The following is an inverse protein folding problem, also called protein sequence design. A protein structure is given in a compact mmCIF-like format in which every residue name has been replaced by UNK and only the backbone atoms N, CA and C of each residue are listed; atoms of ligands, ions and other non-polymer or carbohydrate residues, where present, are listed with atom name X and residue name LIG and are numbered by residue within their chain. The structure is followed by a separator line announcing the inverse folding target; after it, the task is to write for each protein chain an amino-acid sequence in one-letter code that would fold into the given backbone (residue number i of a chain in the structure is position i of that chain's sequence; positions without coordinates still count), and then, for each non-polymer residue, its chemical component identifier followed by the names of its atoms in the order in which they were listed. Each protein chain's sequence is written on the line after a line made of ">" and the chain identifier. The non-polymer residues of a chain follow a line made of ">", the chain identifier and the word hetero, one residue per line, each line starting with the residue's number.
data_IF_374364261954
#
_entry.id   IF_374364261954
#
_cell.length_a   1.000
_cell.length_b   1.000
_cell.length_c   1.000
_cell.angle_alpha   90.00
_cell.angle_beta   90.00
_cell.angle_gamma   90.00
#
_symmetry.space_group_name_H-M   'P 1'
#
loop_
_entity.id
_entity.type
_entity.pdbx_description
1 polymer ?
#
# COMPACT_ATOMS: atom_id res chain seq x y z
N UNK A 1 -57.33 -45.46 23.77
CA UNK A 1 -57.37 -45.83 22.66
C UNK A 1 -57.11 -44.16 22.22
N UNK A 2 -56.31 -43.71 21.63
CA UNK A 2 -55.80 -42.77 20.45
C UNK A 2 -55.55 -41.22 21.82
N UNK A 3 -53.87 -40.87 21.83
CA UNK A 3 -53.36 -39.60 22.08
C UNK A 3 -52.67 -39.69 20.55
N UNK A 4 -52.62 -38.21 19.73
CA UNK A 4 -52.37 -38.46 18.53
C UNK A 4 -50.77 -37.74 18.80
N UNK A 5 -50.14 -38.39 17.98
CA UNK A 5 -48.85 -37.59 17.44
C UNK A 5 -48.52 -36.20 17.48
N UNK A 6 -48.05 -35.54 18.09
CA UNK A 6 -47.17 -33.93 18.11
C UNK A 6 -46.16 -33.83 17.42
N UNK A 7 -45.78 -33.95 16.03
CA UNK A 7 -44.51 -34.12 15.42
C UNK A 7 -44.05 -32.62 15.77
N UNK A 8 -43.30 -32.19 16.46
CA UNK A 8 -42.57 -31.03 16.76
C UNK A 8 -41.19 -30.77 15.51
N UNK A 9 -41.95 -29.86 14.61
CA UNK A 9 -40.92 -29.81 13.45
C UNK A 9 -39.85 -28.90 13.70
N UNK A 10 -38.60 -29.33 13.55
CA UNK A 10 -37.34 -28.78 13.21
C UNK A 10 -37.44 -27.65 12.15
N UNK A 11 -36.76 -26.45 13.18
CA UNK A 11 -36.29 -25.08 12.37
C UNK A 11 -34.85 -24.90 12.94
N UNK A 12 -33.87 -25.26 11.93
CA UNK A 12 -32.31 -24.60 12.10
C UNK A 12 -32.43 -23.01 11.71
N UNK A 13 -32.17 -22.36 12.70
CA UNK A 13 -32.20 -20.84 12.49
C UNK A 13 -30.46 -20.76 12.28
N UNK A 14 -30.55 -21.22 10.52
CA UNK A 14 -29.37 -20.36 10.22
C UNK A 14 -29.58 -19.02 9.75
N UNK A 15 -28.57 -18.40 11.01
CA UNK A 15 -28.38 -16.95 11.21
C UNK A 15 -27.36 -16.77 10.01
N UNK A 16 -27.78 -16.67 8.97
CA UNK A 16 -27.15 -16.03 7.52
C UNK A 16 -26.09 -14.63 7.94
N UNK A 17 -25.26 -14.27 9.17
CA UNK A 17 -24.38 -14.00 8.90
C UNK A 17 -23.94 -13.04 7.68
N UNK A 18 -24.10 -12.94 7.04
CA UNK A 18 -23.25 -12.52 5.42
C UNK A 18 -23.26 -11.26 6.01
N UNK A 19 -22.50 -10.78 6.91
CA UNK A 19 -21.70 -9.15 6.94
C UNK A 19 -20.91 -9.48 5.52
N UNK A 20 -21.83 -8.84 4.77
CA UNK A 20 -20.47 -7.91 3.68
C UNK A 20 -19.28 -7.25 4.28
N UNK A 21 -18.27 -7.49 4.75
CA UNK A 21 -17.15 -7.31 4.84
C UNK A 21 -16.61 -5.84 3.64
N UNK A 22 -17.66 -5.05 3.20
CA UNK A 22 -16.80 -3.77 2.39
C UNK A 22 -15.69 -3.67 3.48
N UNK A 23 -14.37 -4.28 3.37
CA UNK A 23 -13.27 -3.49 4.03
C UNK A 23 -13.28 -2.55 3.09
N UNK A 24 -13.80 -1.23 3.26
CA UNK A 24 -12.96 0.11 3.08
C UNK A 24 -11.67 0.19 3.61
N UNK A 25 -10.79 0.24 2.26
CA UNK A 25 -9.59 -0.02 2.50
C UNK A 25 -9.32 1.48 3.06
N UNK A 26 -9.00 2.07 4.17
CA UNK A 26 -8.23 2.94 4.55
C UNK A 26 -7.39 3.78 3.46
N UNK A 27 -7.45 4.84 2.82
CA UNK A 27 -6.44 5.12 2.19
C UNK A 27 -5.00 5.82 2.88
N UNK A 28 -3.93 5.67 2.20
CA UNK A 28 -3.13 6.41 3.16
C UNK A 28 -3.05 7.80 2.98
N UNK A 29 -2.54 8.90 4.34
CA UNK A 29 -2.29 9.86 4.05
C UNK A 29 -1.30 11.06 3.73
N UNK A 30 -1.03 11.71 3.12
CA UNK A 30 0.29 12.68 2.47
C UNK A 30 1.10 12.67 3.22
N UNK A 31 2.40 12.00 2.73
CA UNK A 31 3.55 11.40 4.18
C UNK A 31 4.90 12.82 4.36
N UNK A 32 4.73 12.86 5.01
CA UNK A 32 6.12 13.73 5.71
C UNK A 32 7.03 13.10 7.39
N UNK A 33 5.86 13.43 8.06
CA UNK A 33 5.78 13.38 9.61
C UNK A 33 6.74 12.16 10.04
N UNK A 34 8.09 11.78 10.91
CA UNK A 34 8.37 11.18 11.44
C UNK A 34 7.46 10.47 12.85
N UNK A 35 7.44 9.73 12.89
CA UNK A 35 7.28 8.82 13.78
C UNK A 35 5.27 9.31 14.14
N UNK A 36 4.82 9.47 13.62
CA UNK A 36 3.45 9.68 13.07
C UNK A 36 2.83 8.15 12.55
N UNK A 37 1.79 7.06 13.31
CA UNK A 37 1.23 6.42 12.58
C UNK A 37 -0.37 7.19 12.17
N UNK A 38 -0.26 6.08 10.82
CA UNK A 38 -1.31 6.16 9.95
C UNK A 38 -2.17 4.98 9.65
N UNK A 39 -3.66 5.15 10.02
CA UNK A 39 -4.54 3.64 9.99
C UNK A 39 -4.22 3.60 8.32
N UNK A 40 -4.26 2.67 8.38
CA UNK A 40 -4.04 2.05 6.38
C UNK A 40 -4.39 0.24 6.71
N UNK A 41 -5.38 0.32 5.69
CA UNK A 41 -5.86 -1.29 5.48
C UNK A 41 -5.72 -1.20 4.18
N UNK A 42 -4.62 -2.69 3.64
CA UNK A 42 -4.16 -3.51 2.56
C UNK A 42 -3.72 -4.69 3.18
N UNK A 43 -3.41 -5.42 1.78
CA UNK A 43 -2.66 -6.74 1.41
C UNK A 43 -1.35 -6.59 0.97
N UNK A 44 -0.48 -6.82 1.74
CA UNK A 44 0.73 -6.31 1.40
C UNK A 44 1.07 -7.62 0.54
N UNK A 45 1.87 -8.01 -0.81
CA UNK A 45 2.47 -9.07 -0.96
C UNK A 45 4.45 -8.74 -0.83
N UNK A 46 4.83 -9.59 0.06
CA UNK A 46 6.27 -9.84 0.05
C UNK A 46 6.87 -9.73 -1.10
N UNK A 47 7.69 -8.52 -1.64
CA UNK A 47 8.62 -8.63 -2.95
C UNK A 47 10.09 -8.95 -3.22
N UNK A 48 10.72 -8.62 -1.80
CA UNK A 48 12.06 -8.72 -1.78
C UNK A 48 12.75 -9.97 -1.98
N UNK A 49 13.90 -9.97 -2.07
CA UNK A 49 14.73 -11.15 -2.69
C UNK A 49 14.77 -12.26 -2.41
N UNK A 50 14.62 -12.24 -0.96
CA UNK A 50 15.06 -13.02 0.26
C UNK A 50 14.07 -12.99 0.76
N UNK A 51 12.68 -12.59 0.63
CA UNK A 51 11.84 -11.76 1.59
C UNK A 51 11.49 -10.57 2.37
N UNK A 52 10.94 -10.64 3.22
CA UNK A 52 10.78 -9.61 4.35
C UNK A 52 11.51 -9.37 5.45
N UNK A 53 12.09 -8.93 6.31
CA UNK A 53 12.36 -8.64 7.35
C UNK A 53 11.05 -8.21 8.12
N UNK A 54 10.65 -9.07 9.48
CA UNK A 54 9.52 -8.74 10.31
C UNK A 54 10.20 -8.37 11.59
N UNK A 55 10.27 -7.15 11.99
CA UNK A 55 10.39 -6.87 13.58
C UNK A 55 9.73 -6.40 14.51
N UNK A 56 9.69 -6.71 15.54
CA UNK A 56 8.81 -6.96 16.69
C UNK A 56 9.22 -4.67 17.35
N UNK A 57 8.39 -4.19 17.43
CA UNK A 57 8.57 -2.78 17.90
C UNK A 57 8.64 -2.00 16.77
N UNK A 58 8.95 -0.76 16.58
CA UNK A 58 9.00 0.16 15.17
C UNK A 58 9.88 1.46 15.60
N UNK A 59 10.61 1.37 16.67
CA UNK A 59 11.69 2.55 17.50
C UNK A 59 12.82 2.63 17.13
N UNK A 60 13.55 2.72 17.69
CA UNK A 60 14.56 3.08 17.60
C UNK A 60 15.35 1.46 18.42
N UNK A 61 14.82 0.81 19.12
CA UNK A 61 14.99 -0.30 19.83
C UNK A 61 14.56 -1.58 18.92
N UNK A 62 13.68 -1.75 17.72
CA UNK A 62 13.42 -2.18 16.82
C UNK A 62 13.84 -3.65 17.00
N UNK A 63 13.38 -5.05 16.76
CA UNK A 63 14.40 -5.80 17.26
C UNK A 63 13.54 -6.94 16.12
N UNK A 64 14.50 -7.37 15.19
CA UNK A 64 14.55 -8.58 14.17
C UNK A 64 14.00 -9.73 14.85
N UNK A 65 12.85 -10.39 14.58
CA UNK A 65 11.71 -11.39 14.51
C UNK A 65 12.25 -12.58 13.52
N UNK A 66 11.91 -12.35 12.58
CA UNK A 66 12.51 -13.52 11.75
C UNK A 66 11.96 -12.64 9.92
N UNK A 67 11.73 -13.24 8.85
CA UNK A 67 12.18 -13.07 7.61
C UNK A 67 10.50 -13.76 7.26
N UNK A 68 9.43 -13.09 6.65
CA UNK A 68 8.50 -13.26 5.96
C UNK A 68 9.30 -14.08 4.52
N UNK A 69 8.40 -15.35 3.82
CA UNK A 69 8.57 -15.69 3.01
C UNK A 69 8.29 -14.76 1.37
N UNK A 70 9.11 -14.53 0.49
CA UNK A 70 9.05 -13.97 -0.37
C UNK A 70 7.42 -14.58 -1.24
N UNK A 71 6.92 -13.59 -1.81
CA UNK A 71 5.19 -14.24 -2.34
C UNK A 71 4.34 -14.30 -1.42
N UNK A 72 4.53 -14.38 -0.24
CA UNK A 72 3.68 -14.41 0.86
C UNK A 72 2.87 -13.16 0.97
N UNK A 73 1.30 -13.04 1.06
CA UNK A 73 0.73 -12.37 1.68
C UNK A 73 0.31 -11.87 2.78
N UNK A 74 0.25 -10.64 3.51
CA UNK A 74 0.30 -9.87 4.99
C UNK A 74 -0.96 -9.00 5.08
N UNK A 75 -1.90 -8.65 6.26
CA UNK A 75 -2.56 -7.96 6.11
C UNK A 75 -1.68 -6.93 6.98
N UNK A 76 -1.99 -5.72 6.37
CA UNK A 76 -1.66 -4.12 6.65
C UNK A 76 -2.68 -3.52 7.41
N UNK A 77 -2.45 -2.81 8.53
CA UNK A 77 -3.44 -2.37 9.06
C UNK A 77 -2.98 -0.63 9.71
N UNK A 78 -1.46 -0.22 9.17
CA UNK A 78 -1.60 1.01 8.86
C UNK A 78 0.30 0.91 8.72
N UNK A 79 1.07 2.00 8.95
CA UNK A 79 2.27 2.43 8.97
C UNK A 79 2.74 3.11 9.05
N UNK A 80 3.87 3.88 9.28
CA UNK A 80 4.81 4.94 9.79
C UNK A 80 6.17 5.46 8.56
N UNK A 81 6.41 6.45 9.17
CA UNK A 81 7.61 6.96 8.83
C UNK A 81 8.57 6.58 9.73
N UNK A 82 9.37 6.04 9.62
CA UNK A 82 11.12 6.50 10.17
C UNK A 82 12.43 6.66 9.95
N UNK A 83 13.10 7.13 10.18
CA UNK A 83 14.44 8.46 9.69
C UNK A 83 15.15 6.78 9.09
N UNK A 84 15.28 5.30 8.81
CA UNK A 84 15.40 4.69 8.35
C UNK A 84 14.28 4.20 7.19
N UNK A 85 13.49 4.53 7.04
CA UNK A 85 12.15 3.86 6.04
C UNK A 85 11.19 3.99 6.47
N UNK A 86 10.05 3.46 5.70
CA UNK A 86 8.75 2.90 6.24
C UNK A 86 8.67 1.82 6.53
N UNK A 87 7.58 1.38 7.17
CA UNK A 87 7.28 -0.01 8.10
C UNK A 87 5.81 0.07 8.31
N UNK A 88 5.32 -0.72 7.78
CA UNK A 88 3.57 -1.38 7.71
C UNK A 88 3.59 -2.38 8.91
N UNK A 89 2.78 -2.01 9.25
CA UNK A 89 1.65 -2.94 10.75
C UNK A 89 1.34 -3.78 10.33
N UNK A 90 1.73 -5.01 10.75
CA UNK A 90 1.16 -6.31 10.48
C UNK A 90 -0.29 -6.66 11.76
N UNK A 91 -0.38 -6.20 12.64
CA UNK A 91 -0.82 -6.44 13.68
C UNK A 91 0.06 -6.76 15.02
N UNK A 92 -0.27 -7.05 16.52
CA UNK A 92 0.45 -7.32 17.58
C UNK A 92 1.98 -6.94 17.60
N UNK A 93 1.90 -5.87 17.35
CA UNK A 93 3.48 -5.37 17.73
C UNK A 93 4.66 -5.52 16.25
N UNK A 94 4.11 -6.07 15.22
CA UNK A 94 4.75 -6.87 14.29
C UNK A 94 4.94 -5.72 13.17
N UNK A 95 6.22 -5.62 12.34
CA UNK A 95 6.22 -4.39 11.94
C UNK A 95 7.14 -4.87 10.74
N UNK A 96 6.74 -5.19 9.29
CA UNK A 96 7.60 -4.94 7.79
C UNK A 96 7.72 -4.38 7.39
N UNK A 97 9.35 -4.17 7.56
CA UNK A 97 9.93 -3.02 6.36
C UNK A 97 9.31 -2.92 5.10
N UNK A 98 8.96 -1.44 4.69
CA UNK A 98 7.91 -0.96 3.83
C UNK A 98 8.64 -1.49 2.28
N UNK A 99 9.80 -1.09 1.90
CA UNK A 99 10.71 -1.18 1.03
C UNK A 99 10.89 -3.08 0.30
N UNK A 100 10.60 -3.93 0.82
CA UNK A 100 10.85 -5.37 0.73
C UNK A 100 9.19 -5.97 0.56
N UNK A 101 8.07 -5.26 0.42
CA UNK A 101 6.83 -5.64 0.46
C UNK A 101 6.07 -4.44 -0.54
N UNK A 102 4.48 -4.92 -1.01
CA UNK A 102 4.49 -4.46 -2.47
C UNK A 102 2.38 -4.24 -1.91
N UNK A 103 2.26 -2.78 -1.77
CA UNK A 103 0.22 -2.83 -1.74
C UNK A 103 -0.11 -3.02 -2.85
N UNK A 104 -1.03 -3.17 -3.60
CA UNK A 104 -2.01 -2.65 -4.94
C UNK A 104 -2.38 -1.27 -4.25
N UNK A 105 -2.49 -0.83 -5.69
CA UNK A 105 -2.81 0.96 -5.68
C UNK A 105 -4.02 0.92 -6.29
N UNK A 106 -5.24 1.47 -5.42
CA UNK A 106 -6.28 1.56 -5.57
C UNK A 106 -6.22 3.55 -5.86
N UNK A 107 -5.86 4.06 -5.43
CA UNK A 107 -5.52 5.30 -5.56
C UNK A 107 -4.37 6.13 -5.61
N UNK A 108 -4.32 7.35 -5.64
CA UNK A 108 -3.01 8.37 -5.52
C UNK A 108 -1.81 7.99 -4.56
N UNK A 109 -2.83 8.20 -3.17
CA UNK A 109 -2.37 8.19 -2.12
C UNK A 109 -1.45 6.16 -2.27
N UNK A 110 -1.72 5.27 -2.21
CA UNK A 110 -1.42 4.15 -2.50
C UNK A 110 -0.09 3.60 -3.37
N UNK A 111 -0.28 4.88 -4.57
CA UNK A 111 0.60 4.67 -5.49
C UNK A 111 1.87 5.79 -4.70
N UNK A 112 1.98 6.99 -4.36
CA UNK A 112 3.14 7.69 -3.61
C UNK A 112 3.35 7.09 -2.93
N UNK A 113 2.78 5.98 -1.87
CA UNK A 113 3.53 4.95 -0.83
C UNK A 113 4.22 4.29 -1.29
N UNK A 114 3.83 3.46 -2.22
CA UNK A 114 4.80 2.52 -2.90
C UNK A 114 5.75 2.91 -3.50
N UNK A 115 5.91 4.19 -4.44
CA UNK A 115 7.22 4.79 -4.67
C UNK A 115 7.95 5.35 -3.57
N UNK A 116 7.01 6.14 -2.68
CA UNK A 116 8.06 6.49 -1.49
C UNK A 116 8.91 5.14 -0.24
N UNK A 117 8.27 4.05 0.14
CA UNK A 117 8.53 2.90 0.49
C UNK A 117 9.66 2.60 -0.41
N UNK A 118 9.42 2.34 -1.22
CA UNK A 118 10.95 1.69 -2.14
C UNK A 118 11.93 2.41 -2.41
N UNK A 119 11.76 3.62 -2.83
CA UNK A 119 13.07 5.01 -3.28
C UNK A 119 13.41 5.57 -1.98
N UNK A 120 12.35 5.70 -0.59
CA UNK A 120 12.72 6.94 0.05
C UNK A 120 12.07 8.01 -0.50
N UNK A 121 11.74 8.78 0.60
CA UNK A 121 11.04 10.15 0.38
C UNK A 121 12.37 10.82 0.59
N UNK A 122 12.48 12.45 -0.40
CA UNK A 122 13.51 13.01 -0.22
C UNK A 122 13.99 13.50 0.58
N UNK A 123 12.69 13.48 2.11
CA UNK A 123 12.95 14.10 3.06
C UNK A 123 13.14 16.00 2.86
N UNK A 124 12.69 17.01 1.80
CA UNK A 124 12.73 18.59 1.39
C UNK A 124 11.31 18.54 2.33
N UNK A 125 11.21 19.06 3.27
CA UNK A 125 9.79 19.46 3.85
C UNK A 125 9.28 20.80 2.43
N UNK A 126 10.01 21.41 1.50
CA UNK A 126 9.16 22.51 0.96
C UNK A 126 8.98 21.46 -0.24
N UNK A 127 8.95 20.20 -0.51
CA UNK A 127 8.67 19.54 -1.82
C UNK A 127 6.79 18.90 -1.65
N UNK A 128 6.49 18.17 -2.78
CA UNK A 128 5.33 17.72 -2.66
C UNK A 128 5.16 16.40 -3.81
N UNK A 129 4.39 15.51 -3.41
CA UNK A 129 4.10 14.51 -4.28
C UNK A 129 2.54 14.42 -4.83
N UNK A 130 3.16 14.50 -6.58
CA UNK A 130 1.95 15.04 -7.42
C UNK A 130 1.52 13.34 -8.34
N UNK A 131 0.75 12.95 -7.95
CA UNK A 131 0.62 11.94 -8.44
C UNK A 131 -0.42 11.82 -9.55
N UNK A 132 -0.19 11.39 -10.64
CA UNK A 132 -0.97 11.26 -12.70
C UNK A 132 -1.53 10.15 -12.69
N UNK A 133 -2.83 9.58 -12.73
CA UNK A 133 -3.25 8.31 -13.37
C UNK A 133 -3.23 8.76 -14.66
N UNK A 134 -2.34 7.66 -15.53
CA UNK A 134 -2.29 7.38 -16.81
C UNK A 134 -3.01 6.24 -17.22
N UNK A 135 -4.19 6.51 -17.88
CA UNK A 135 -5.38 5.81 -18.52
C UNK A 135 -5.34 5.50 -19.79
N UNK A 136 -5.41 4.55 -20.23
CA UNK A 136 -5.53 4.17 -22.01
C UNK A 136 -6.73 5.80 -22.89
N UNK A 137 -7.90 5.96 -22.48
CA UNK A 137 -8.75 5.73 -22.79
C UNK A 137 -9.08 7.70 -23.26
N UNK A 138 -7.92 8.50 -22.76
CA UNK A 138 -7.79 9.73 -23.42
C UNK A 138 -6.86 9.91 -24.54
N UNK A 139 -7.18 10.49 -25.34
CA UNK A 139 -6.28 10.78 -26.57
C UNK A 139 -4.85 11.98 -26.87
N UNK A 140 -4.41 11.14 -25.60
CA UNK A 140 -3.62 11.99 -24.97
C UNK A 140 -2.02 11.25 -25.63
N UNK A 141 -1.85 11.25 -26.56
CA UNK A 141 -0.65 10.71 -27.74
C UNK A 141 0.87 10.43 -26.78
N UNK A 142 0.44 11.26 -25.76
CA UNK A 142 1.56 11.38 -25.33
C UNK A 142 2.14 10.72 -23.98
N UNK A 143 0.87 9.61 -23.35
CA UNK A 143 1.42 9.43 -21.72
C UNK A 143 0.84 7.72 -22.24
N UNK A 144 0.15 7.48 -23.00
CA UNK A 144 0.08 5.85 -22.96
C UNK A 144 0.90 5.16 -23.86
N UNK A 145 2.16 4.96 -23.72
CA UNK A 145 3.34 4.67 -24.59
C UNK A 145 4.06 3.35 -23.74
N UNK A 146 5.69 3.72 -23.95
CA UNK A 146 6.24 2.60 -23.62
C UNK A 146 6.17 2.19 -22.16
N UNK A 147 5.64 2.82 -21.30
CA UNK A 147 5.17 2.51 -19.99
C UNK A 147 3.70 1.29 -19.32
N UNK A 148 3.22 1.02 -20.69
CA UNK A 148 1.86 0.54 -21.03
C UNK A 148 0.67 1.61 -20.20
N UNK A 149 -0.34 0.82 -20.16
CA UNK A 149 -1.87 1.42 -20.53
C UNK A 149 -3.05 2.19 -19.30
N UNK A 150 -2.04 1.60 -18.02
CA UNK A 150 -2.42 1.50 -16.21
C UNK A 150 -1.83 2.01 -15.75
N UNK A 151 -1.13 3.15 -15.02
CA UNK A 151 0.18 3.59 -14.17
C UNK A 151 -0.30 4.68 -13.61
N UNK A 152 0.60 5.25 -12.63
CA UNK A 152 0.50 6.09 -11.70
C UNK A 152 1.82 7.05 -11.99
N UNK A 153 1.55 8.06 -12.65
CA UNK A 153 3.05 8.76 -12.68
C UNK A 153 2.90 9.53 -11.54
N UNK A 154 3.84 9.31 -10.40
CA UNK A 154 3.98 9.97 -9.13
C UNK A 154 5.60 10.57 -9.29
N UNK A 155 5.20 12.59 -9.19
CA UNK A 155 6.35 13.16 -8.89
C UNK A 155 6.57 14.03 -7.84
N UNK A 156 8.18 14.37 -7.41
CA UNK A 156 8.67 14.71 -5.90
C UNK A 156 8.98 16.29 -6.87
N UNK A 157 7.85 17.04 -6.58
CA UNK A 157 7.77 18.43 -7.27
C UNK A 157 7.96 19.47 -5.81
N UNK A 158 8.89 20.62 -6.38
CA UNK A 158 9.41 21.66 -5.32
C UNK A 158 8.69 22.78 -5.45
N UNK A 159 8.57 23.97 -4.97
CA UNK A 159 8.09 25.10 -4.63
C UNK A 159 7.97 25.70 -5.95
N UNK A 160 9.07 25.76 -6.88
CA UNK A 160 8.89 26.12 -8.14
C UNK A 160 8.45 24.71 -9.13
N UNK A 161 7.12 25.87 -10.19
CA UNK A 161 7.03 25.20 -11.26
C UNK A 161 8.12 24.35 -12.13
N UNK A 162 7.81 23.19 -11.91
CA UNK A 162 8.63 22.64 -13.07
C UNK A 162 10.30 21.97 -12.45
N UNK A 163 10.36 22.19 -10.67
CA UNK A 163 11.65 21.51 -10.21
C UNK A 163 11.34 20.28 -9.84
N UNK A 164 11.47 18.98 -11.03
CA UNK A 164 11.09 17.67 -10.56
C UNK A 164 12.44 17.08 -10.24
N UNK A 165 12.42 16.94 -8.67
CA UNK A 165 13.15 15.75 -7.80
C UNK A 165 13.45 14.85 -8.49
N UNK A 166 12.55 13.93 -8.19
CA UNK A 166 12.40 12.64 -8.86
C UNK A 166 10.69 12.10 -9.43
N UNK A 167 10.89 11.16 -10.42
CA UNK A 167 9.45 10.82 -10.46
C UNK A 167 9.46 9.36 -10.45
N UNK A 168 8.53 8.79 -11.10
CA UNK A 168 8.02 7.25 -10.75
C UNK A 168 6.95 6.94 -11.90
N UNK A 169 6.85 5.67 -12.23
CA UNK A 169 6.07 4.62 -12.29
C UNK A 169 5.44 3.83 -11.71
N UNK A 170 4.53 3.71 -11.31
CA UNK A 170 3.57 2.95 -10.08
C UNK A 170 2.58 2.52 -10.29
N UNK A 171 2.74 0.84 -11.12
CA UNK A 171 1.80 0.39 -11.42
C UNK A 171 0.56 -0.57 -10.55
N UNK A 172 -0.73 -0.60 -10.64
CA UNK A 172 -2.11 -0.58 -10.25
C UNK A 172 -1.68 -2.24 -9.20
N UNK A 173 -0.86 -2.87 -9.39
CA UNK A 173 -0.10 -3.85 -8.01
C UNK A 173 0.71 -3.96 -7.28
N UNK A 174 1.59 -2.00 -7.28
CA UNK A 174 2.37 -1.87 -6.49
C UNK A 174 3.24 -1.75 -7.02
N UNK A 175 4.14 -2.11 -8.35
CA UNK A 175 5.32 -2.04 -8.44
C UNK A 175 5.76 -0.52 -9.00
N UNK A 176 6.43 -0.24 -8.39
CA UNK A 176 7.55 1.32 -8.43
C UNK A 176 8.72 1.21 -9.39
N UNK A 177 8.70 1.96 -10.26
CA UNK A 177 10.01 1.99 -10.96
C UNK A 177 10.25 3.71 -11.17
N UNK A 178 11.93 4.28 -10.71
CA UNK A 178 11.84 5.22 -10.72
C UNK A 178 12.87 5.75 -12.04
N UNK A 179 12.20 6.66 -12.73
CA UNK A 179 12.33 6.63 -13.74
C UNK A 179 13.95 7.73 -13.92
N UNK A 180 14.54 7.98 -14.65
CA UNK A 180 15.56 9.28 -15.13
C UNK A 180 15.75 10.35 -14.83
N UNK A 181 16.19 11.61 -14.51
CA UNK A 181 16.19 12.97 -14.57
C UNK A 181 15.70 13.38 -16.14
N UNK A 182 14.47 13.97 -16.40
CA UNK A 182 13.86 14.34 -17.05
C UNK A 182 12.65 13.93 -17.38
N UNK A 183 12.43 12.64 -16.66
CA UNK A 183 10.82 12.03 -17.26
C UNK A 183 10.94 10.97 -18.51
N UNK A 184 9.21 10.69 -18.47
CA UNK A 184 9.10 9.41 -19.44
C UNK A 184 9.48 9.82 -20.30
N UNK A 185 10.51 10.34 -21.11
CA UNK A 185 11.13 10.29 -22.86
C UNK A 185 11.31 9.00 -23.71
#
# INVERSE_FOLDING_TARGET
>A
MKHKHLFLLLLPLTILFGFLLVSQTAKAEPYKNYDQFYDYSAVATIKGTWGANLFINNDHNKQFDKILPKDSQWQIYGYTKRKDGFYYWAGGDQWIQANQAMVPVDNASDAILNAIAQYKDSGDPDTYWVPIHIVADYGNDYRGGYWGTDYWWVRDEGPRAASFKQSFVVYPNGNAFKLPAGGPY
#
